data_IF_100973954082
#
_entry.id   IF_100973954082
#
_cell.length_a   1.000
_cell.length_b   1.000
_cell.length_c   1.000
_cell.angle_alpha   90.00
_cell.angle_beta   90.00
_cell.angle_gamma   90.00
#
_symmetry.space_group_name_H-M   'P 1'
#
loop_
_entity.id
_entity.type
_entity.pdbx_description
1 polymer ?
#
# COMPACT_ATOMS: atom_id res chain seq x y z
N UNK A 1 -24.60 -24.78 6.91
CA UNK A 1 -23.97 -25.26 5.52
C UNK A 1 -22.58 -24.82 5.28
N UNK A 2 -21.68 -25.59 5.81
CA UNK A 2 -20.13 -25.10 5.91
C UNK A 2 -19.64 -24.78 4.14
N UNK A 3 -18.96 -23.54 4.23
CA UNK A 3 -18.49 -23.11 2.63
C UNK A 3 -17.54 -24.21 2.48
N UNK A 4 -16.72 -24.96 1.28
CA UNK A 4 -16.05 -26.21 1.23
C UNK A 4 -14.48 -25.23 1.10
N UNK A 5 -13.56 -25.67 1.93
CA UNK A 5 -12.68 -25.26 2.23
C UNK A 5 -11.66 -24.27 0.71
N UNK A 6 -11.55 -23.07 0.64
CA UNK A 6 -10.74 -22.74 -0.05
C UNK A 6 -9.09 -23.34 -0.62
N UNK A 7 -8.95 -24.11 -1.80
CA UNK A 7 -7.99 -24.74 -1.93
C UNK A 7 -7.08 -23.76 -2.60
N UNK A 8 -5.61 -23.26 -2.32
CA UNK A 8 -5.05 -22.44 -2.50
C UNK A 8 -3.84 -23.52 -3.63
N UNK A 9 -3.30 -22.82 -4.79
CA UNK A 9 -2.68 -23.66 -5.05
C UNK A 9 -1.21 -23.74 -5.10
N UNK A 10 -0.33 -25.22 -5.34
CA UNK A 10 1.04 -24.98 -4.91
C UNK A 10 1.89 -23.72 -4.46
N UNK A 11 2.37 -23.56 -3.82
CA UNK A 11 3.49 -22.55 -4.00
C UNK A 11 4.37 -22.87 -4.80
N UNK A 12 5.28 -21.64 -5.76
CA UNK A 12 5.97 -21.64 -6.51
C UNK A 12 7.19 -22.69 -5.96
N UNK A 13 8.17 -23.36 -6.58
CA UNK A 13 9.08 -24.16 -6.27
C UNK A 13 10.51 -22.97 -6.61
N UNK A 14 10.26 -21.82 -7.25
CA UNK A 14 11.26 -20.78 -7.21
C UNK A 14 11.39 -19.52 -6.00
N UNK A 15 12.48 -19.31 -5.34
CA UNK A 15 13.07 -18.68 -4.44
C UNK A 15 12.32 -16.94 -4.53
N UNK A 16 11.52 -16.39 -3.51
CA UNK A 16 11.23 -14.94 -3.52
C UNK A 16 12.30 -14.18 -3.36
N UNK A 17 11.98 -13.03 -4.77
CA UNK A 17 13.36 -12.05 -5.59
C UNK A 17 12.94 -10.64 -4.24
N UNK A 18 11.87 -10.25 -4.14
CA UNK A 18 11.29 -8.96 -2.89
C UNK A 18 10.59 -9.65 -1.81
N UNK A 19 11.66 -9.71 -0.97
CA UNK A 19 10.17 -9.71 0.31
C UNK A 19 10.45 -8.63 1.47
N UNK A 20 9.19 -7.85 1.52
CA UNK A 20 8.86 -6.87 2.33
C UNK A 20 8.16 -7.14 4.28
N UNK A 21 8.17 -7.47 4.85
CA UNK A 21 7.41 -7.43 5.84
C UNK A 21 7.05 -6.19 6.45
N UNK A 22 7.59 -5.08 6.31
CA UNK A 22 7.08 -3.91 6.95
C UNK A 22 7.35 -3.87 8.20
N UNK A 23 8.25 -4.93 9.04
CA UNK A 23 8.85 -4.88 10.40
C UNK A 23 10.14 -3.66 10.62
N UNK A 24 10.46 -3.61 9.25
CA UNK A 24 11.67 -2.19 9.41
C UNK A 24 11.23 -0.74 9.77
N UNK A 25 11.92 -0.13 10.92
CA UNK A 25 11.71 1.10 11.38
C UNK A 25 11.53 2.26 10.32
N UNK A 26 11.76 1.85 9.21
CA UNK A 26 11.71 3.10 7.76
C UNK A 26 11.33 2.26 6.42
N UNK A 27 10.56 3.26 5.84
CA UNK A 27 10.03 1.83 4.87
C UNK A 27 11.48 2.38 4.30
N UNK A 28 11.28 0.92 3.51
CA UNK A 28 12.22 0.72 2.64
C UNK A 28 12.43 1.51 1.11
N UNK A 29 13.14 2.56 1.02
CA UNK A 29 13.01 3.37 -0.34
C UNK A 29 13.80 2.90 -1.51
N UNK A 30 14.28 1.66 -1.44
CA UNK A 30 14.69 0.70 -1.98
C UNK A 30 13.77 0.07 -3.17
N UNK A 31 12.59 0.00 -2.22
CA UNK A 31 11.52 -1.04 -2.65
C UNK A 31 10.28 0.06 -2.76
N UNK A 32 10.08 1.00 -2.01
CA UNK A 32 8.57 1.67 -1.82
C UNK A 32 8.55 3.04 -2.65
N UNK A 33 7.73 3.78 -3.45
CA UNK A 33 7.59 5.43 -3.62
C UNK A 33 6.75 5.09 -2.91
N UNK A 34 6.24 6.12 -1.89
CA UNK A 34 5.37 6.77 -0.60
C UNK A 34 4.31 7.71 -0.99
N UNK A 35 4.51 7.77 -2.45
CA UNK A 35 3.54 8.56 -3.12
C UNK A 35 2.74 7.63 -4.48
N UNK A 36 1.75 8.24 -4.52
CA UNK A 36 0.73 8.09 -5.32
C UNK A 36 0.72 8.59 -6.63
N UNK A 37 1.32 7.84 -7.54
CA UNK A 37 0.91 8.31 -9.30
C UNK A 37 1.86 9.81 -9.30
N UNK A 38 2.97 10.28 -8.76
CA UNK A 38 3.62 11.35 -8.51
C UNK A 38 3.53 12.50 -9.98
N UNK A 39 3.84 11.88 -11.30
CA UNK A 39 3.66 11.78 -12.28
C UNK A 39 2.22 12.79 -12.88
N UNK A 40 1.47 12.84 -11.84
CA UNK A 40 -0.09 13.22 -12.50
C UNK A 40 -0.66 13.98 -11.34
N UNK A 41 -0.12 14.42 -10.13
CA UNK A 41 -0.55 15.47 -9.32
C UNK A 41 0.98 16.16 -8.48
N UNK A 42 0.56 16.71 -7.17
CA UNK A 42 1.43 17.48 -6.85
C UNK A 42 1.80 16.49 -5.34
N UNK A 43 2.81 16.69 -4.75
CA UNK A 43 3.68 15.69 -3.61
C UNK A 43 2.49 15.88 -2.50
N UNK A 44 2.10 17.04 -2.06
CA UNK A 44 1.16 17.50 -1.18
C UNK A 44 0.12 16.67 -1.18
N UNK A 45 -0.61 16.01 -2.41
CA UNK A 45 -1.56 15.59 -2.92
C UNK A 45 -1.22 13.63 -2.80
N UNK A 46 -0.22 13.49 -3.42
CA UNK A 46 0.24 11.88 -3.80
C UNK A 46 0.96 11.56 -2.56
N UNK A 47 1.29 12.35 -1.35
CA UNK A 47 2.08 11.98 -0.67
C UNK A 47 1.03 11.12 0.56
N UNK A 48 1.39 9.41 0.37
CA UNK A 48 0.62 8.69 1.40
C UNK A 48 1.12 8.48 2.88
N UNK A 49 -0.20 9.32 3.92
CA UNK A 49 -0.31 8.29 5.50
C UNK A 49 0.13 7.17 5.70
N UNK A 50 0.99 6.80 6.81
CA UNK A 50 1.57 5.74 6.79
C UNK A 50 2.36 5.52 7.94
N UNK A 51 2.03 4.34 8.58
CA UNK A 51 2.80 4.07 10.20
C UNK A 51 2.93 2.52 9.51
N UNK A 52 4.49 2.38 10.29
CA UNK A 52 5.10 0.97 10.61
C UNK A 52 4.78 0.46 11.68
N UNK A 53 4.08 -0.87 11.52
CA UNK A 53 3.48 -1.10 12.61
C UNK A 53 4.55 -2.08 13.66
N UNK A 54 5.82 -2.31 12.93
CA UNK A 54 6.31 -3.52 13.68
C UNK A 54 6.03 -5.18 12.83
N UNK A 55 5.65 -5.10 13.74
CA UNK A 55 4.69 -7.28 13.62
C UNK A 55 3.71 -6.91 13.29
N UNK A 56 3.07 -5.89 12.92
CA UNK A 56 1.24 -6.05 12.22
C UNK A 56 1.82 -5.56 11.02
N UNK A 57 2.83 -5.04 10.30
CA UNK A 57 3.14 -4.31 9.16
C UNK A 57 3.06 -3.00 8.85
N UNK A 58 2.50 -2.71 7.34
CA UNK A 58 2.21 -1.29 7.30
C UNK A 58 0.55 -0.84 7.31
N UNK A 59 0.17 0.22 7.95
CA UNK A 59 -0.89 0.98 7.91
C UNK A 59 -0.85 1.82 7.19
N UNK A 60 -1.86 1.98 6.56
CA UNK A 60 -1.97 2.97 5.55
C UNK A 60 -3.32 3.85 6.08
N UNK A 61 -3.57 4.84 6.41
CA UNK A 61 -4.97 5.53 7.15
C UNK A 61 -5.35 6.39 6.28
N UNK A 62 -6.61 6.24 5.88
CA UNK A 62 -7.61 7.51 5.45
C UNK A 62 -8.39 7.93 6.67
N UNK A 63 -7.65 9.38 6.03
CA UNK A 63 -7.59 10.55 7.12
C UNK A 63 -9.05 11.76 6.52
N UNK A 64 -9.96 12.41 7.50
CA UNK A 64 -10.71 13.19 7.11
C UNK A 64 -9.86 14.52 6.48
N UNK A 65 -8.89 15.00 7.01
CA UNK A 65 -8.34 16.07 6.51
C UNK A 65 -7.49 15.90 4.93
N UNK A 66 -7.72 14.86 4.63
CA UNK A 66 -6.55 14.64 3.94
C UNK A 66 -7.20 14.90 2.23
N UNK A 67 -6.47 15.40 1.67
CA UNK A 67 -6.95 16.22 0.34
C UNK A 67 -7.00 15.06 -0.93
N UNK A 68 -8.17 14.95 -1.74
CA UNK A 68 -8.67 14.25 -2.62
C UNK A 68 -6.94 14.30 -3.59
N UNK A 69 -6.78 12.92 -3.88
CA UNK A 69 -5.17 12.81 -4.79
C UNK A 69 -5.25 13.63 -5.84
N UNK A 70 -6.47 13.77 -6.67
CA UNK A 70 -6.44 14.71 -7.44
C UNK A 70 -8.22 15.05 -8.00
N UNK A 71 -7.99 16.49 -7.98
CA UNK A 71 -9.42 17.13 -8.44
C UNK A 71 -10.36 16.65 -9.44
N UNK A 72 -9.63 16.45 -11.08
CA UNK A 72 -9.95 16.26 -12.16
C UNK A 72 -10.73 15.05 -12.04
N UNK A 73 -10.56 13.98 -11.16
CA UNK A 73 -11.59 12.86 -11.05
C UNK A 73 -12.45 12.51 -10.00
N UNK A 74 -12.27 13.00 -9.31
CA UNK A 74 -13.46 13.42 -8.37
C UNK A 74 -14.82 13.99 -8.16
N UNK A 75 -14.76 14.80 -9.36
CA UNK A 75 -15.85 15.06 -10.21
C UNK A 75 -16.43 14.53 -10.75
N UNK A 76 -17.09 12.99 -10.50
CA UNK A 76 -17.82 12.72 -11.72
C UNK A 76 -18.19 11.29 -10.61
N UNK A 77 -19.11 11.19 -10.37
CA UNK A 77 -20.69 10.55 -10.22
C UNK A 77 -21.61 11.53 -10.36
#
# INVERSE_FOLDING_TARGET
>A
MTPPAESFPKRPTRATDIHDDFSSPTLRTDLWVADYLPHWTTPERSRARYELAGASGLRIPIEHDQLEWREELSAAV
#
